data_IF_878317560026
#
_entry.id   IF_878317560026
#
_cell.length_a   1.000
_cell.length_b   1.000
_cell.length_c   1.000
_cell.angle_alpha   90.00
_cell.angle_beta   90.00
_cell.angle_gamma   90.00
#
_symmetry.space_group_name_H-M   'P 1'
#
loop_
_entity.id
_entity.type
_entity.pdbx_description
1 polymer ?
#
# COMPACT_ATOMS: atom_id res chain seq x y z
N UNK A 1 -11.60 10.79 -6.67
CA UNK A 1 -10.32 10.45 -6.30
C UNK A 1 -9.71 10.13 -7.56
N UNK A 2 -8.19 10.71 -8.01
CA UNK A 2 -7.48 10.04 -9.23
C UNK A 2 -7.05 8.63 -8.85
N UNK A 3 -6.58 7.81 -9.64
CA UNK A 3 -5.47 7.18 -9.55
C UNK A 3 -4.35 6.84 -8.24
N UNK A 4 -3.85 8.09 -8.42
CA UNK A 4 -2.16 8.88 -7.98
C UNK A 4 -3.20 9.17 -6.39
N UNK A 5 -4.14 9.88 -6.07
CA UNK A 5 -4.77 10.21 -4.77
C UNK A 5 -5.39 8.44 -3.92
N UNK A 6 -5.55 7.43 -4.73
CA UNK A 6 -5.98 6.63 -4.25
C UNK A 6 -4.99 5.52 -3.97
N UNK A 7 -3.84 5.56 -4.66
CA UNK A 7 -2.77 4.88 -4.38
C UNK A 7 -2.01 6.07 -3.27
N UNK A 8 -1.92 6.50 -3.04
CA UNK A 8 -1.75 7.46 -1.72
C UNK A 8 -2.08 7.12 -0.35
N UNK A 9 -3.22 7.41 -0.93
CA UNK A 9 -4.47 6.51 0.14
C UNK A 9 -3.82 5.19 0.85
N UNK A 10 -3.65 4.50 0.14
CA UNK A 10 -3.57 3.07 0.18
C UNK A 10 -1.77 3.17 0.75
N UNK A 11 -1.06 3.60 0.30
CA UNK A 11 0.34 3.99 0.73
C UNK A 11 0.27 4.23 2.10
N UNK A 12 -0.29 5.13 2.50
CA UNK A 12 -0.24 5.99 3.98
C UNK A 12 -1.01 5.18 5.09
N UNK A 13 -1.77 3.82 4.61
CA UNK A 13 -2.11 3.16 5.45
C UNK A 13 -1.12 2.32 6.11
N UNK A 14 -0.06 2.31 5.70
CA UNK A 14 0.81 1.03 5.96
C UNK A 14 1.58 1.65 7.39
N UNK A 15 2.46 0.70 7.71
CA UNK A 15 3.66 1.20 8.52
C UNK A 15 4.57 1.63 8.16
N UNK A 16 5.27 2.81 8.52
CA UNK A 16 5.79 4.09 8.15
C UNK A 16 6.87 3.56 7.64
N UNK A 17 7.97 2.65 7.83
CA UNK A 17 8.60 2.59 7.49
C UNK A 17 8.82 1.32 6.12
N UNK A 18 7.89 0.72 5.57
CA UNK A 18 7.08 -0.37 4.78
C UNK A 18 6.91 1.25 3.68
N UNK A 19 5.71 2.02 4.07
CA UNK A 19 5.05 3.10 3.53
C UNK A 19 6.06 3.86 2.81
N UNK A 20 7.42 4.21 3.61
CA UNK A 20 8.05 5.03 2.64
C UNK A 20 8.93 4.08 1.61
N UNK A 21 8.73 2.92 1.97
CA UNK A 21 9.96 1.97 0.48
C UNK A 21 8.73 1.91 -0.61
N UNK A 22 7.45 1.63 0.08
CA UNK A 22 6.50 1.35 -0.93
C UNK A 22 6.30 2.92 -1.80
N UNK A 23 6.15 4.09 -1.25
CA UNK A 23 6.42 5.61 -1.99
C UNK A 23 7.40 5.92 -2.65
N UNK A 24 8.82 5.26 -2.13
CA UNK A 24 9.91 5.18 -3.33
C UNK A 24 9.98 4.57 -4.38
N UNK A 25 9.44 3.39 -4.41
CA UNK A 25 9.32 2.54 -5.73
C UNK A 25 7.88 2.74 -6.51
N UNK A 26 6.84 3.29 -5.89
CA UNK A 26 5.68 4.16 -6.59
C UNK A 26 5.98 5.55 -7.44
N UNK A 27 6.76 6.03 -7.19
CA UNK A 27 7.60 6.95 -7.52
C UNK A 27 8.44 6.77 -8.76
N UNK A 28 9.35 5.97 -8.14
CA UNK A 28 10.34 5.11 -9.71
C UNK A 28 9.33 4.74 -10.78
N UNK A 29 8.33 3.93 -10.38
CA UNK A 29 7.82 3.47 -11.28
C UNK A 29 6.86 4.39 -12.15
N UNK A 30 6.25 5.48 -11.83
CA UNK A 30 5.28 6.58 -12.36
C UNK A 30 6.92 7.36 -13.44
N UNK A 31 8.39 7.54 -12.91
CA UNK A 31 9.38 8.44 -13.49
C UNK A 31 9.47 7.36 -14.75
N UNK A 32 9.53 5.84 -14.48
CA UNK A 32 9.86 4.86 -15.44
C UNK A 32 8.83 4.31 -16.78
N UNK A 33 7.77 5.11 -16.60
CA UNK A 33 6.81 5.41 -17.08
C UNK A 33 5.71 4.47 -17.36
N UNK A 34 5.93 3.39 -15.79
CA UNK A 34 4.89 2.40 -15.60
C UNK A 34 3.57 3.17 -14.63
N UNK A 35 2.69 2.95 -15.72
CA UNK A 35 1.38 3.68 -14.89
C UNK A 35 0.51 2.50 -14.19
N UNK A 36 0.67 2.63 -12.49
CA UNK A 36 0.08 1.47 -11.86
C UNK A 36 -0.77 2.19 -10.25
N UNK A 37 -1.91 1.36 -10.46
CA UNK A 37 -2.83 2.18 -8.93
C UNK A 37 -2.88 1.08 -8.09
N UNK A 38 -2.07 1.51 -6.91
CA UNK A 38 -2.06 0.76 -5.91
C UNK A 38 -3.55 0.78 -5.09
N UNK A 39 -4.39 -0.15 -4.60
CA UNK A 39 -6.02 -0.48 -4.95
C UNK A 39 -5.85 -0.83 -3.62
N UNK A 40 -5.05 -1.70 -2.77
CA UNK A 40 -5.44 -2.33 -1.11
C UNK A 40 -3.90 -2.19 -0.77
N UNK A 41 -3.98 -1.59 1.03
CA UNK A 41 -2.50 -1.33 1.19
C UNK A 41 -3.04 -2.45 2.90
N UNK A 42 -3.38 -1.85 4.30
CA UNK A 42 -3.96 -2.27 5.17
C UNK A 42 -5.14 -2.81 5.04
N UNK A 43 -5.54 -4.11 6.11
CA UNK A 43 -6.59 -4.59 6.13
C UNK A 43 -6.54 -5.52 7.42
N UNK A 44 -7.84 -4.95 8.05
CA UNK A 44 -7.78 -5.75 9.14
C UNK A 44 -8.57 -6.70 9.73
N UNK A 45 -8.13 -7.66 10.45
CA UNK A 45 -8.35 -8.48 10.83
C UNK A 45 -10.08 -9.16 10.77
N UNK A 46 -10.85 -8.29 10.83
CA UNK A 46 -12.40 -8.69 10.84
C UNK A 46 -12.74 -8.71 9.10
N UNK A 47 -11.93 -7.42 8.34
CA UNK A 47 -12.37 -7.87 6.50
C UNK A 47 -11.57 -8.95 6.25
N UNK A 48 -10.39 -9.23 7.05
CA UNK A 48 -10.11 -10.72 6.19
C UNK A 48 -10.28 -11.63 6.75
N UNK A 49 -11.47 -11.56 7.76
CA UNK A 49 -11.91 -12.75 7.75
C UNK A 49 -13.29 -12.74 7.31
N UNK A 50 -13.92 -11.89 6.92
CA UNK A 50 -15.32 -11.51 5.93
C UNK A 50 -14.71 -11.86 4.55
N UNK A 51 -13.39 -11.64 4.03
CA UNK A 51 -13.07 -12.39 2.61
C UNK A 51 -12.48 -13.84 3.15
N UNK A 52 -12.65 -14.10 4.07
CA UNK A 52 -12.00 -15.57 3.98
C UNK A 52 -13.47 -16.49 3.93
N UNK A 53 -14.47 -15.91 4.52
CA UNK A 53 -15.59 -16.67 4.17
C UNK A 53 -16.04 -16.77 3.04
N UNK A 54 -15.77 -15.80 1.69
CA UNK A 54 -16.22 -15.85 0.71
C UNK A 54 -15.95 -17.48 0.09
N UNK A 55 -16.74 -18.02 -0.39
CA UNK A 55 -16.85 -19.59 -0.80
C UNK A 55 -16.31 -20.98 0.06
N UNK A 56 -16.36 -19.85 0.99
CA UNK A 56 -16.87 -21.09 2.25
C UNK A 56 -18.20 -20.95 3.06
N UNK A 57 -18.44 -19.78 3.24
CA UNK A 57 -19.59 -19.64 4.20
C UNK A 57 -20.78 -18.50 3.60
N UNK A 58 -19.99 -17.72 2.86
CA UNK A 58 -20.67 -17.05 1.70
C UNK A 58 -20.56 -17.48 0.46
N UNK A 59 -21.67 -17.45 -0.66
CA UNK A 59 -21.34 -17.37 -2.07
C UNK A 59 -20.45 -16.90 -2.78
N UNK A 60 -19.23 -17.13 -4.09
CA UNK A 60 -18.65 -16.78 -4.71
C UNK A 60 -17.39 -17.64 -4.50
N UNK A 61 -16.65 -17.44 -5.36
CA UNK A 61 -14.71 -18.08 -5.48
C UNK A 61 -13.87 -17.74 -4.39
N UNK A 62 -13.16 -18.94 -3.59
CA UNK A 62 -12.47 -18.08 -2.60
C UNK A 62 -11.29 -17.28 -3.18
N UNK A 63 -10.91 -16.40 -2.37
CA UNK A 63 -10.30 -15.45 -2.76
C UNK A 63 -9.10 -14.79 -1.83
N UNK A 64 -9.04 -15.59 -0.84
CA UNK A 64 -8.24 -15.37 0.42
C UNK A 64 -7.92 -17.22 0.78
N UNK A 65 -6.71 -17.65 1.34
CA UNK A 65 -6.50 -19.04 2.29
C UNK A 65 -6.50 -18.40 3.32
N UNK A 66 -5.78 -17.48 3.85
CA UNK A 66 -5.38 -16.24 4.89
C UNK A 66 -6.57 -15.60 5.47
N UNK A 67 -6.87 -16.21 6.69
CA UNK A 67 -7.66 -15.55 8.29
C UNK A 67 -7.02 -14.32 8.76
N UNK A 68 -7.63 -13.72 9.25
CA UNK A 68 -7.69 -12.49 10.24
C UNK A 68 -6.14 -12.78 10.87
N UNK A 69 -5.35 -11.70 10.76
CA UNK A 69 -3.77 -12.22 11.18
C UNK A 69 -2.73 -13.10 10.49
N UNK A 70 -3.13 -13.62 9.79
CA UNK A 70 -2.56 -14.71 8.74
C UNK A 70 -1.71 -13.77 7.39
N UNK A 71 -2.50 -12.73 6.91
CA UNK A 71 -1.99 -11.81 5.76
C UNK A 71 -0.92 -10.61 6.28
N UNK A 72 0.10 -10.16 5.26
CA UNK A 72 0.85 -9.26 5.46
C UNK A 72 0.01 -7.84 5.36
N UNK A 73 -1.09 -7.78 4.52
CA UNK A 73 -2.12 -6.80 4.65
C UNK A 73 -2.35 -6.59 6.02
N UNK A 74 -2.71 -7.49 7.41
CA UNK A 74 -3.26 -7.18 8.37
C UNK A 74 -2.57 -6.52 9.18
N UNK A 75 -1.05 -6.21 8.79
CA UNK A 75 0.12 -5.68 10.11
C UNK A 75 0.46 -4.40 8.71
N UNK A 76 -0.25 -4.36 8.10
CA UNK A 76 0.07 -3.12 6.80
C UNK A 76 1.71 -2.93 6.36
N UNK A 77 1.81 -4.27 5.72
CA UNK A 77 3.18 -5.02 5.52
C UNK A 77 2.73 -5.36 4.35
N UNK A 78 1.97 -4.80 3.27
CA UNK A 78 1.58 -5.45 1.73
C UNK A 78 0.81 -4.69 1.18
N UNK A 79 0.74 -4.67 0.09
CA UNK A 79 -0.22 -3.73 -1.14
C UNK A 79 -0.30 -4.60 -2.36
N UNK A 80 -1.56 -3.99 -2.73
CA UNK A 80 -2.14 -4.98 -3.92
C UNK A 80 -2.55 -3.88 -5.08
N UNK A 81 -1.72 -4.01 -6.03
CA UNK A 81 -1.28 -2.99 -7.11
C UNK A 81 -1.83 -4.00 -8.83
N UNK A 82 -2.33 -2.46 -9.69
CA UNK A 82 -2.54 -3.19 -10.97
C UNK A 82 -1.74 -2.08 -11.95
N UNK A 83 -1.45 -2.46 -13.20
CA UNK A 83 -1.39 -1.89 -14.35
C UNK A 83 -1.93 -0.66 -14.51
N UNK A 84 -1.73 0.27 -15.20
CA UNK A 84 -2.90 1.04 -15.79
C UNK A 84 -2.87 1.64 -17.40
N UNK A 85 -3.79 0.90 -18.01
CA UNK A 85 -3.92 0.93 -19.85
C UNK A 85 -4.83 2.58 -19.91
N UNK A 86 -4.17 3.80 -19.90
CA UNK A 86 -4.96 4.76 -20.59
C UNK A 86 -6.42 4.98 -19.16
N UNK A 87 -5.85 5.22 -18.14
CA UNK A 87 -5.82 5.35 -16.65
C UNK A 87 -7.23 3.85 -16.22
N UNK A 88 -7.23 3.00 -16.64
CA UNK A 88 -8.08 2.04 -16.19
C UNK A 88 -7.02 0.54 -16.23
N UNK A 89 -7.54 0.00 -14.91
CA UNK A 89 -7.14 -1.16 -14.65
C UNK A 89 -6.93 -1.86 -15.35
N UNK A 90 -5.51 -2.52 -15.71
CA UNK A 90 -5.28 -3.50 -17.21
C UNK A 90 -4.84 -5.00 -15.91
N UNK A 91 -6.01 -5.81 -15.83
CA UNK A 91 -5.08 -7.51 -14.88
C UNK A 91 -4.49 -7.91 -15.55
N UNK A 92 -4.19 -7.99 -16.95
CA UNK A 92 -3.71 -9.18 -18.11
C UNK A 92 -2.49 -8.47 -18.70
N UNK A 93 -1.92 -6.91 -18.26
CA UNK A 93 -0.98 -6.50 -18.18
C UNK A 93 0.53 -7.10 -17.55
N UNK A 94 1.06 -8.51 -17.72
CA UNK A 94 1.87 -9.52 -17.61
C UNK A 94 2.92 -8.70 -17.55
N UNK A 95 3.34 -8.11 -18.50
CA UNK A 95 4.61 -7.41 -19.05
C UNK A 95 4.75 -6.32 -17.97
N UNK A 96 3.81 -5.23 -17.52
CA UNK A 96 4.19 -3.87 -16.77
C UNK A 96 4.44 -4.49 -15.15
N UNK A 97 3.57 -5.80 -14.92
CA UNK A 97 3.53 -6.46 -13.94
C UNK A 97 4.89 -6.83 -13.22
N UNK A 98 5.68 -7.35 -14.19
CA UNK A 98 6.82 -7.94 -14.57
C UNK A 98 8.09 -6.75 -14.48
N UNK A 99 7.28 -5.54 -14.88
CA UNK A 99 8.51 -4.37 -14.34
C UNK A 99 9.00 -3.77 -13.38
N UNK A 100 7.50 -3.74 -13.09
CA UNK A 100 7.33 -2.94 -11.66
C UNK A 100 7.80 -4.38 -10.26
N UNK A 101 7.61 -5.56 -10.70
CA UNK A 101 8.31 -5.87 -9.64
C UNK A 101 10.28 -6.06 -9.80
N UNK A 102 10.64 -5.83 -10.81
CA UNK A 102 11.73 -5.59 -11.51
C UNK A 102 12.33 -4.89 -10.49
N UNK A 103 11.86 -3.56 -10.47
CA UNK A 103 11.94 -2.22 -9.14
C UNK A 103 11.90 -2.68 -8.26
N UNK A 104 10.60 -3.40 -7.82
CA UNK A 104 10.24 -3.59 -6.07
C UNK A 104 10.99 -4.19 -5.28
N UNK A 105 12.03 -5.58 -6.09
CA UNK A 105 13.03 -5.41 -5.48
C UNK A 105 14.35 -4.77 -4.88
N UNK A 106 14.80 -3.66 -5.67
CA UNK A 106 15.19 -2.62 -5.06
C UNK A 106 15.11 -2.35 -3.91
N UNK A 107 14.05 -1.88 -3.49
CA UNK A 107 13.28 -1.21 -2.26
C UNK A 107 12.85 -2.67 -1.09
N UNK A 108 13.54 -3.82 -1.20
CA UNK A 108 12.93 -5.47 -0.70
C UNK A 108 11.49 -4.91 -0.20
N UNK A 109 11.02 -5.44 -1.57
CA UNK A 109 9.05 -5.08 -1.65
C UNK A 109 9.28 -6.95 -2.12
N UNK A 110 8.91 -8.28 -1.73
CA UNK A 110 8.57 -8.92 -2.14
C UNK A 110 7.43 -9.18 -3.12
N UNK A 111 7.68 -9.30 -4.41
CA UNK A 111 6.92 -10.87 -4.96
C UNK A 111 6.45 -11.43 -4.35
N UNK A 112 4.82 -12.83 -4.53
CA UNK A 112 4.89 -13.79 -4.57
C UNK A 112 4.90 -14.35 -5.75
N UNK A 113 5.07 -15.46 -6.25
CA UNK A 113 5.36 -16.04 -7.85
C UNK A 113 3.91 -16.57 -8.33
N UNK A 114 2.90 -16.05 -7.31
CA UNK A 114 1.00 -16.98 -7.54
C UNK A 114 0.08 -15.95 -7.55
N UNK A 115 0.33 -14.74 -7.36
CA UNK A 115 -0.19 -13.17 -6.81
C UNK A 115 0.29 -12.24 -7.78
N UNK A 116 0.20 -11.77 -9.08
CA UNK A 116 1.09 -10.78 -9.57
C UNK A 116 0.56 -9.48 -9.21
N UNK A 117 -0.59 -8.89 -8.32
CA UNK A 117 -0.72 -7.86 -8.15
C UNK A 117 -0.05 -7.71 -6.42
N UNK A 118 0.42 -8.76 -6.35
CA UNK A 118 1.27 -8.55 -4.35
C UNK A 118 2.33 -8.27 -4.08
N UNK A 119 2.25 -7.09 -3.66
CA UNK A 119 3.62 -6.93 -2.78
C UNK A 119 3.96 -7.07 -1.34
N UNK A 120 4.54 -7.77 -0.60
CA UNK A 120 4.70 -7.71 0.87
C UNK A 120 6.61 -7.51 1.27
N UNK A 121 6.34 -6.95 2.35
CA UNK A 121 7.50 -6.42 2.94
C UNK A 121 8.62 -7.94 2.83
N UNK A 122 9.75 -7.52 2.29
CA UNK A 122 10.76 -8.32 2.35
C UNK A 122 11.51 -8.64 3.53
N UNK A 123 11.62 -7.37 4.28
CA UNK A 123 12.39 -7.47 5.89
C UNK A 123 11.41 -9.24 6.74
N UNK A 124 10.46 -9.52 6.52
CA UNK A 124 9.61 -10.41 7.00
C UNK A 124 9.62 -11.53 6.55
N UNK A 125 9.79 -13.29 7.12
CA UNK A 125 9.69 -14.38 6.15
C UNK A 125 7.95 -14.61 6.11
N UNK A 126 7.27 -14.31 6.91
CA UNK A 126 6.05 -14.45 6.67
C UNK A 126 5.13 -14.31 7.94
N UNK A 127 3.95 -14.27 7.81
CA UNK A 127 3.03 -13.66 8.77
C UNK A 127 3.25 -14.00 10.29
N UNK A 128 4.06 -15.09 9.95
CA UNK A 128 3.86 -15.83 11.33
C UNK A 128 5.10 -15.08 12.50
N UNK A 129 6.35 -14.34 11.86
CA UNK A 129 6.93 -13.71 12.16
C UNK A 129 6.68 -12.12 12.46
N UNK A 130 5.42 -11.77 11.77
CA UNK A 130 4.87 -10.72 11.67
C UNK A 130 4.09 -10.72 13.22
N UNK A 131 2.95 -11.38 13.20
CA UNK A 131 2.65 -11.91 14.44
C UNK A 131 3.57 -12.25 15.43
N UNK A 132 4.81 -12.45 15.52
CA UNK A 132 5.74 -12.73 17.05
C UNK A 132 6.30 -10.86 17.24
N UNK A 133 6.45 -10.28 16.49
CA UNK A 133 6.71 -9.13 16.37
C UNK A 133 5.20 -7.97 16.79
N UNK A 134 4.39 -8.06 16.00
CA UNK A 134 3.32 -7.30 16.54
C UNK A 134 1.86 -8.38 17.16
N UNK A 135 2.53 -8.90 18.25
CA UNK A 135 1.36 -9.74 18.78
C UNK A 135 -0.12 -9.66 18.62
N UNK A 136 -0.76 -8.16 18.59
CA UNK A 136 -1.83 -7.35 19.03
C UNK A 136 -2.15 -5.86 18.16
N UNK A 137 -2.31 -6.14 17.14
CA UNK A 137 -3.11 -4.68 16.40
C UNK A 137 -4.48 -4.79 15.76
N UNK A 138 -5.34 -4.97 17.46
CA UNK A 138 -6.36 -4.34 16.48
C UNK A 138 -5.82 -2.67 16.12
N UNK A 139 -5.61 -2.45 14.93
CA UNK A 139 -5.65 -1.31 14.69
C UNK A 139 -6.94 -0.74 14.95
N UNK A 140 -7.60 -0.56 15.67
CA UNK A 140 -9.20 0.73 16.30
C UNK A 140 -8.73 1.05 15.62
N UNK A 141 -9.00 1.77 13.95
CA UNK A 141 -9.82 2.96 13.93
C UNK A 141 -9.13 4.27 13.70
N UNK A 142 -7.70 4.26 14.33
CA UNK A 142 -6.79 5.86 14.73
C UNK A 142 -6.49 6.14 13.30
N UNK A 143 -7.72 6.61 12.08
CA UNK A 143 -7.49 7.03 11.00
C UNK A 143 -7.41 8.66 11.72
N UNK A 144 -6.13 9.08 12.23
CA UNK A 144 -5.63 10.47 12.03
C UNK A 144 -5.17 10.22 11.09
N UNK A 145 -5.69 11.89 10.87
CA UNK A 145 -5.42 12.70 9.26
C UNK A 145 -3.62 12.62 9.55
N UNK A 146 -2.69 12.18 8.75
CA UNK A 146 -1.28 13.05 9.13
C UNK A 146 -1.89 14.33 8.37
N UNK A 147 -1.38 15.86 9.54
CA UNK A 147 -1.58 17.01 8.77
C UNK A 147 -1.03 17.31 7.27
N UNK A 148 -1.52 17.93 6.56
CA UNK A 148 -0.42 18.41 5.60
C UNK A 148 0.30 19.71 6.08
N UNK A 149 1.69 19.44 5.79
CA UNK A 149 2.70 20.87 5.83
C UNK A 149 1.91 21.93 5.82
N UNK A 150 2.19 23.01 6.57
CA UNK A 150 0.84 23.84 6.59
C UNK A 150 1.98 24.97 6.10
N UNK A 151 1.26 25.93 5.00
CA UNK A 151 2.32 26.68 3.77
C UNK A 151 2.94 27.65 5.11
N UNK A 152 4.06 28.09 4.69
CA UNK A 152 4.69 29.21 5.70
C UNK A 152 4.30 30.64 5.21
N UNK A 153 3.70 31.35 6.01
CA UNK A 153 2.61 32.41 5.64
C UNK A 153 4.11 33.37 5.38
N UNK A 154 4.18 34.33 4.17
CA UNK A 154 5.12 35.16 3.98
C UNK A 154 5.05 36.55 5.03
N UNK A 155 6.13 36.28 6.17
CA UNK A 155 6.51 37.77 6.59
C UNK A 155 6.28 38.93 5.55
N UNK A 156 5.37 39.80 5.66
CA UNK A 156 5.52 41.51 5.74
C UNK A 156 6.65 41.94 6.40
N UNK A 157 7.16 42.73 5.45
CA UNK A 157 8.65 43.60 5.75
C UNK A 157 7.82 45.07 6.25
N UNK A 158 7.86 45.30 7.77
CA UNK A 158 8.03 46.61 7.96
C UNK A 158 8.67 47.56 7.66
N UNK A 159 8.45 48.39 6.91
CA UNK A 159 9.43 49.40 6.25
C UNK A 159 9.60 50.65 7.59
N UNK A 160 10.14 50.95 8.66
CA UNK A 160 10.10 52.00 8.81
C UNK A 160 10.95 52.84 8.02
N UNK A 161 10.27 54.53 7.48
CA UNK A 161 11.24 55.15 7.17
C UNK A 161 11.49 56.30 8.09
N UNK A 162 12.95 57.26 7.69
CA UNK A 162 14.06 57.65 8.45
C UNK A 162 12.83 58.96 8.33
N UNK A 163 12.88 60.22 9.22
CA UNK A 163 12.90 61.28 9.07
C UNK A 163 13.28 62.06 10.76
#
# INVERSE_FOLDING_TARGET
MTPHERSLKNIYSLETDFAKRVLDWYEECIESGINILIYCGFRSNDEQNELYKIGREKSGKIVTNARGGQSFHNYGRAIDFVPLKNEKPDWNDAKTYKKAHDIASKYNLRAVSWEAPHLEDGNYPSWRSLLSEFPTQVRELTAQPISTPQKKQARKAGGRGLR
#
